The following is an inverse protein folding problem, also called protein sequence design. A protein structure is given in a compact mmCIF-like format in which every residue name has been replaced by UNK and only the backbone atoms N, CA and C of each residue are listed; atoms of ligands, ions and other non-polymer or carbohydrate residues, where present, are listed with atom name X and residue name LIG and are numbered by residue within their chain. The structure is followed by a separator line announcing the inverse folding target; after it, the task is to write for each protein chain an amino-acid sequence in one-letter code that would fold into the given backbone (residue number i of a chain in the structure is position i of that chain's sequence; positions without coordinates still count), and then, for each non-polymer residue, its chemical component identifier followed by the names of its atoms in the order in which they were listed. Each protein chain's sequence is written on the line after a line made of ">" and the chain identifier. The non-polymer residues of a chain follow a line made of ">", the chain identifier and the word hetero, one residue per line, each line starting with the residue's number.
data_IF_570963115695
#
_entry.id   IF_570963115695
#
_cell.length_a   1.000
_cell.length_b   1.000
_cell.length_c   1.000
_cell.angle_alpha   90.00
_cell.angle_beta   90.00
_cell.angle_gamma   90.00
#
_symmetry.space_group_name_H-M   'P 1'
#
loop_
_entity.id
_entity.type
_entity.pdbx_description
1 polymer ?
#
# COMPACT_ATOMS: atom_id res chain seq x y z
N UNK A 1 28.36 -17.71 -59.60
CA UNK A 1 29.38 -17.36 -58.20
C UNK A 1 28.52 -16.72 -57.32
N UNK A 2 27.81 -17.47 -56.46
CA UNK A 2 27.57 -18.31 -54.89
C UNK A 2 27.55 -17.11 -54.20
N UNK A 3 26.32 -16.46 -53.65
CA UNK A 3 25.88 -17.05 -52.36
C UNK A 3 26.14 -17.54 -51.45
N UNK A 4 26.43 -17.02 -50.20
CA UNK A 4 26.34 -18.02 -48.93
C UNK A 4 25.63 -17.51 -48.16
N UNK A 5 24.52 -18.54 -47.77
CA UNK A 5 23.82 -18.66 -46.78
C UNK A 5 24.48 -19.10 -45.63
N UNK A 6 24.45 -18.94 -44.00
CA UNK A 6 24.67 -19.50 -42.73
C UNK A 6 23.33 -19.34 -42.32
N UNK A 7 22.66 -20.28 -41.94
CA UNK A 7 21.54 -21.01 -40.99
C UNK A 7 21.24 -19.99 -39.54
N UNK A 8 20.08 -19.89 -39.60
CA UNK A 8 19.00 -20.51 -38.36
C UNK A 8 19.22 -21.35 -37.25
N UNK A 9 19.60 -20.30 -36.26
CA UNK A 9 19.37 -21.36 -34.71
C UNK A 9 18.59 -20.74 -33.73
N UNK A 10 17.34 -22.00 -33.75
CA UNK A 10 16.68 -21.51 -32.40
C UNK A 10 17.08 -21.24 -31.40
N UNK A 11 16.44 -20.50 -30.47
CA UNK A 11 16.13 -21.13 -28.51
C UNK A 11 15.07 -21.14 -28.60
N UNK A 12 15.08 -22.55 -27.90
CA UNK A 12 14.12 -23.09 -27.09
C UNK A 12 13.97 -22.61 -25.88
N UNK A 13 13.17 -21.41 -25.51
CA UNK A 13 13.35 -20.92 -24.12
C UNK A 13 11.92 -22.17 -23.41
N UNK A 14 12.53 -22.88 -22.45
CA UNK A 14 11.89 -23.80 -21.52
C UNK A 14 10.73 -22.90 -20.81
N UNK A 15 9.39 -22.77 -21.06
CA UNK A 15 8.84 -22.32 -20.02
C UNK A 15 8.07 -23.69 -18.65
N UNK A 16 8.22 -23.50 -17.98
CA UNK A 16 7.73 -24.15 -16.25
C UNK A 16 6.11 -24.35 -16.71
N UNK A 17 6.01 -25.02 -15.73
CA UNK A 17 4.61 -25.88 -16.03
C UNK A 17 3.29 -25.34 -14.94
N UNK A 18 2.80 -24.45 -16.09
CA UNK A 18 1.24 -23.83 -15.88
C UNK A 18 0.32 -23.56 -16.43
N UNK A 19 0.51 -24.00 -17.77
CA UNK A 19 -0.02 -23.63 -18.74
C UNK A 19 -0.43 -24.28 -20.11
N UNK A 20 -0.49 -25.71 -19.41
CA UNK A 20 -0.99 -27.57 -19.87
C UNK A 20 -1.94 -28.15 -19.90
N UNK A 21 -2.46 -27.40 -19.08
CA UNK A 21 -3.93 -28.04 -18.40
C UNK A 21 -5.17 -27.17 -19.20
N UNK A 22 -5.39 -25.94 -19.68
CA UNK A 22 -5.98 -25.52 -20.64
C UNK A 22 -6.22 -26.28 -22.18
N UNK A 23 -5.16 -26.46 -22.56
CA UNK A 23 -5.23 -26.36 -23.97
C UNK A 23 -6.34 -27.96 -24.42
N UNK A 24 -6.15 -29.23 -23.40
CA UNK A 24 -5.98 -30.25 -24.26
C UNK A 24 -7.99 -30.45 -24.39
N UNK A 25 -8.85 -29.81 -23.58
CA UNK A 25 -10.25 -29.89 -23.36
C UNK A 25 -11.04 -28.46 -24.71
N UNK A 26 -10.63 -27.82 -25.50
CA UNK A 26 -10.74 -26.48 -25.82
C UNK A 26 -11.18 -26.75 -27.48
N UNK A 27 -10.10 -28.05 -27.71
CA UNK A 27 -10.40 -28.28 -29.13
C UNK A 27 -11.33 -29.50 -29.70
N UNK A 28 -11.68 -30.40 -28.53
CA UNK A 28 -12.83 -31.47 -28.67
C UNK A 28 -14.09 -30.30 -28.87
N UNK A 29 -14.63 -29.74 -28.03
CA UNK A 29 -15.65 -28.99 -27.94
C UNK A 29 -15.92 -28.41 -29.36
N UNK A 30 -14.84 -27.51 -29.67
CA UNK A 30 -14.99 -26.77 -31.30
C UNK A 30 -15.40 -27.68 -32.23
N UNK A 31 -15.34 -28.70 -32.51
CA UNK A 31 -15.31 -29.38 -33.60
C UNK A 31 -16.52 -30.17 -33.71
N UNK A 32 -17.58 -30.37 -32.59
CA UNK A 32 -18.93 -30.90 -32.18
C UNK A 32 -20.02 -29.72 -32.58
N UNK A 33 -20.10 -28.63 -32.54
CA UNK A 33 -20.74 -27.58 -33.12
C UNK A 33 -21.12 -27.54 -34.66
N UNK A 34 -20.12 -27.61 -35.45
CA UNK A 34 -20.12 -27.28 -36.77
C UNK A 34 -20.46 -28.69 -37.31
N UNK A 35 -21.25 -29.37 -37.04
CA UNK A 35 -21.27 -31.11 -37.49
C UNK A 35 -23.45 -31.11 -36.89
N UNK A 36 -23.60 -30.23 -36.47
CA UNK A 36 -25.72 -30.40 -35.81
C UNK A 36 -26.13 -31.93 -35.88
N UNK A 37 -25.08 -32.48 -34.22
CA UNK A 37 -25.55 -33.63 -33.87
C UNK A 37 -25.85 -33.85 -32.24
N UNK A 38 -27.15 -33.63 -32.03
CA UNK A 38 -27.53 -34.00 -30.12
C UNK A 38 -25.79 -35.45 -29.75
N UNK A 39 -25.76 -34.83 -28.70
CA UNK A 39 -24.43 -35.07 -27.40
C UNK A 39 -25.04 -36.14 -26.86
N UNK A 40 -25.27 -37.29 -26.60
CA UNK A 40 -25.40 -37.83 -25.56
C UNK A 40 -24.74 -38.05 -24.27
N UNK A 41 -25.34 -37.64 -23.37
CA UNK A 41 -25.03 -37.42 -22.20
C UNK A 41 -24.43 -38.50 -21.33
N UNK A 42 -23.54 -39.02 -20.53
CA UNK A 42 -22.45 -39.44 -19.85
C UNK A 42 -23.07 -40.07 -18.62
N UNK A 43 -23.57 -41.38 -18.35
CA UNK A 43 -24.64 -41.90 -17.32
C UNK A 43 -23.63 -41.10 -15.73
N UNK A 44 -24.28 -40.45 -14.84
CA UNK A 44 -23.53 -40.54 -13.53
C UNK A 44 -23.35 -41.82 -12.88
N UNK A 45 -21.77 -41.72 -13.35
CA UNK A 45 -21.81 -42.80 -11.52
C UNK A 45 -21.83 -42.15 -10.34
N UNK A 46 -22.24 -43.29 -10.00
CA UNK A 46 -23.12 -42.92 -8.49
C UNK A 46 -21.60 -42.67 -7.46
N UNK A 47 -21.72 -41.71 -6.37
CA UNK A 47 -20.36 -41.33 -5.86
C UNK A 47 -21.04 -42.24 -4.41
N UNK A 48 -20.02 -43.31 -4.00
CA UNK A 48 -19.62 -43.78 -3.15
C UNK A 48 -19.86 -42.79 -1.75
N UNK A 49 -21.38 -43.53 -0.99
CA UNK A 49 -21.34 -42.36 0.02
C UNK A 49 -21.47 -43.56 1.19
N UNK A 50 -19.56 -43.26 1.52
CA UNK A 50 -19.13 -43.02 3.03
C UNK A 50 -19.94 -42.80 3.81
N UNK A 51 -20.48 -43.48 4.56
CA UNK A 51 -21.91 -43.05 5.58
C UNK A 51 -20.84 -42.63 6.98
N UNK A 52 -20.14 -41.68 7.28
CA UNK A 52 -19.48 -41.20 7.89
C UNK A 52 -20.97 -40.88 9.12
N UNK A 53 -20.81 -42.35 10.28
CA UNK A 53 -21.82 -42.03 11.30
C UNK A 53 -21.33 -40.40 12.14
N UNK A 54 -23.00 -39.71 11.89
CA UNK A 54 -22.79 -38.42 12.54
C UNK A 54 -22.65 -38.48 14.14
N UNK A 55 -22.15 -39.62 15.05
CA UNK A 55 -21.86 -39.80 16.39
C UNK A 55 -20.37 -39.96 15.84
N UNK A 56 -19.96 -40.37 15.13
CA UNK A 56 -18.34 -40.37 15.18
C UNK A 56 -17.78 -38.65 14.32
N UNK A 57 -18.13 -38.26 13.76
CA UNK A 57 -18.08 -37.05 13.60
C UNK A 57 -18.00 -36.01 15.01
N UNK A 58 -19.04 -36.07 15.45
CA UNK A 58 -19.16 -35.49 16.75
C UNK A 58 -18.37 -35.61 17.78
N UNK A 59 -17.55 -37.07 17.92
CA UNK A 59 -16.66 -37.55 18.92
C UNK A 59 -15.17 -36.96 18.71
N UNK A 60 -15.03 -36.62 17.24
CA UNK A 60 -13.72 -36.29 16.70
C UNK A 60 -13.31 -34.39 17.12
N UNK A 61 -14.65 -34.06 17.16
CA UNK A 61 -15.10 -32.76 17.12
C UNK A 61 -14.55 -32.29 18.32
N UNK A 62 -15.17 -33.18 19.37
CA UNK A 62 -15.23 -33.31 20.84
C UNK A 62 -13.42 -33.49 21.23
N UNK A 63 -12.85 -34.23 20.95
CA UNK A 63 -11.37 -34.60 20.83
C UNK A 63 -10.61 -33.02 20.48
N UNK A 64 -10.99 -32.99 19.64
CA UNK A 64 -9.99 -31.50 18.62
C UNK A 64 -10.32 -30.41 19.72
N UNK A 65 -11.33 -29.94 19.78
CA UNK A 65 -11.63 -28.91 20.82
C UNK A 65 -11.03 -29.02 22.16
N UNK A 66 -11.42 -30.25 22.49
CA UNK A 66 -10.39 -30.73 23.89
C UNK A 66 -8.57 -30.32 23.94
N UNK A 67 -8.54 -30.71 22.30
CA UNK A 67 -7.00 -30.51 22.45
C UNK A 67 -6.63 -28.91 21.84
N UNK A 68 -7.33 -28.24 21.41
CA UNK A 68 -6.97 -27.10 21.21
C UNK A 68 -7.27 -26.38 22.87
N UNK A 69 -8.41 -26.66 23.35
CA UNK A 69 -8.71 -25.86 24.83
C UNK A 69 -7.35 -25.79 25.66
N UNK A 70 -6.67 -27.39 25.71
CA UNK A 70 -5.35 -27.30 26.53
C UNK A 70 -4.41 -26.94 26.08
N UNK A 71 -4.29 -26.74 24.71
CA UNK A 71 -2.87 -25.42 24.57
C UNK A 71 -3.49 -23.94 24.87
N UNK A 72 -4.47 -23.57 24.47
CA UNK A 72 -4.86 -22.38 25.28
C UNK A 72 -4.86 -22.02 26.61
N UNK A 73 -4.76 -23.14 27.39
CA UNK A 73 -4.47 -23.34 29.29
C UNK A 73 -3.37 -23.38 29.42
N UNK A 74 -2.46 -23.35 28.94
CA UNK A 74 -1.19 -23.83 29.29
C UNK A 74 -0.24 -22.25 28.89
N UNK A 75 -1.18 -21.90 28.02
CA UNK A 75 0.07 -20.29 27.86
C UNK A 75 -1.07 -19.47 28.84
N UNK A 76 -1.41 -19.82 29.62
CA UNK A 76 -1.71 -18.89 30.58
C UNK A 76 -1.09 -18.77 32.24
N UNK A 77 -0.50 -19.99 32.23
CA UNK A 77 0.51 -20.20 33.66
C UNK A 77 1.98 -19.71 33.48
N UNK A 78 2.45 -18.61 33.75
CA UNK A 78 3.81 -18.25 34.23
C UNK A 78 3.32 -17.29 35.30
N UNK A 79 3.45 -17.79 36.71
CA UNK A 79 3.26 -17.29 37.69
C UNK A 79 4.99 -16.45 37.61
N UNK A 80 5.18 -14.95 37.73
CA UNK A 80 6.20 -14.59 38.48
C UNK A 80 6.18 -13.97 40.16
N UNK A 81 6.21 -14.65 41.19
CA UNK A 81 6.28 -14.45 42.68
C UNK A 81 6.66 -12.83 42.65
N UNK A 82 6.45 -12.81 43.86
CA UNK A 82 6.70 -10.93 44.81
C UNK A 82 7.57 -10.55 45.71
N UNK A 83 7.89 -9.79 46.07
CA UNK A 83 8.33 -9.37 47.47
C UNK A 83 9.14 -7.94 47.48
N UNK A 84 8.92 -6.95 48.02
CA UNK A 84 8.15 -6.56 49.51
C UNK A 84 7.64 -4.98 49.15
N UNK A 85 6.45 -4.76 49.94
CA UNK A 85 6.21 -3.17 50.34
C UNK A 85 7.24 -2.41 51.07
N UNK A 86 7.50 -1.07 51.22
CA UNK A 86 8.12 -0.52 52.10
C UNK A 86 6.92 0.28 52.21
N UNK A 87 7.13 1.19 53.52
CA UNK A 87 6.15 2.31 53.81
C UNK A 87 5.94 3.33 52.85
N UNK A 88 4.92 4.04 53.02
CA UNK A 88 4.88 5.51 52.41
C UNK A 88 5.07 6.48 53.75
N UNK A 89 5.72 7.95 53.26
CA UNK A 89 5.10 8.89 54.18
C UNK A 89 3.98 9.75 53.71
N UNK A 90 3.15 10.57 53.59
CA UNK A 90 2.57 11.20 53.23
C UNK A 90 2.95 12.57 53.60
N UNK A 91 2.96 13.48 52.22
CA UNK A 91 2.91 14.76 52.24
C UNK A 91 2.67 15.51 50.67
N UNK A 92 1.36 16.21 50.79
CA UNK A 92 1.31 17.89 49.75
C UNK A 92 1.76 17.44 48.17
N UNK A 93 0.56 17.62 47.17
CA UNK A 93 0.43 19.37 46.51
C UNK A 93 1.05 19.05 45.66
N UNK A 94 0.83 19.03 44.09
CA UNK A 94 1.43 19.67 42.65
C UNK A 94 -0.05 19.70 42.04
N UNK A 95 -0.13 20.45 41.50
CA UNK A 95 -1.26 20.80 40.41
C UNK A 95 -0.49 21.42 39.36
N UNK A 96 -0.28 20.30 38.78
CA UNK A 96 0.61 20.14 37.25
C UNK A 96 0.45 19.13 36.37
N UNK A 97 -0.10 18.82 35.34
CA UNK A 97 -0.35 17.57 34.46
C UNK A 97 1.14 17.53 33.86
N UNK A 98 1.74 16.77 33.97
CA UNK A 98 2.97 15.32 33.39
C UNK A 98 2.69 15.37 32.03
N UNK A 99 3.18 15.65 31.21
CA UNK A 99 2.89 15.10 29.61
C UNK A 99 4.04 13.74 30.06
N UNK A 100 3.48 12.42 29.70
CA UNK A 100 4.69 11.69 29.43
C UNK A 100 5.20 11.73 28.45
N UNK A 101 6.34 12.16 28.06
CA UNK A 101 7.34 12.16 27.13
C UNK A 101 7.48 10.85 26.51
N UNK A 102 6.46 10.18 25.26
CA UNK A 102 6.68 9.04 24.50
C UNK A 102 7.71 9.28 23.41
N UNK A 103 8.73 9.23 23.60
CA UNK A 103 9.91 8.66 22.55
C UNK A 103 10.10 7.32 22.64
N UNK A 104 9.48 6.41 21.52
CA UNK A 104 8.74 5.08 22.08
C UNK A 104 8.52 5.07 20.09
N UNK A 105 9.91 4.48 19.48
CA UNK A 105 10.12 3.86 18.10
C UNK A 105 8.50 3.19 17.79
N UNK A 106 7.89 3.78 17.01
CA UNK A 106 6.39 3.05 16.47
C UNK A 106 6.32 1.34 15.74
N UNK A 107 6.53 0.29 16.72
CA UNK A 107 6.64 -1.24 15.95
C UNK A 107 4.99 -1.49 15.72
N UNK A 108 5.02 -1.43 14.05
CA UNK A 108 3.71 -1.76 14.10
C UNK A 108 3.24 -3.03 14.79
N UNK A 109 3.77 -3.92 15.38
CA UNK A 109 3.17 -4.99 15.64
C UNK A 109 2.79 -4.84 17.73
N UNK A 110 3.41 -4.08 18.11
CA UNK A 110 2.84 -3.55 19.58
C UNK A 110 1.76 -2.86 19.37
N UNK A 111 1.32 -1.78 18.21
CA UNK A 111 0.25 -1.03 17.91
C UNK A 111 -0.83 -1.96 17.75
N UNK A 112 -0.39 -3.06 17.01
CA UNK A 112 -1.50 -4.05 16.82
C UNK A 112 -1.86 -4.54 17.75
N UNK A 113 -1.20 -5.60 19.19
CA UNK A 113 -1.52 -6.08 20.33
C UNK A 113 -2.16 -4.90 20.98
N UNK A 114 -1.52 -3.77 21.68
CA UNK A 114 -2.52 -2.71 22.07
C UNK A 114 -4.11 -2.37 21.61
N UNK A 115 -3.80 -2.58 20.27
CA UNK A 115 -5.17 -2.10 19.78
C UNK A 115 -6.17 -3.48 20.12
N UNK A 116 -5.63 -5.11 19.81
CA UNK A 116 -6.59 -6.13 20.50
C UNK A 116 -6.55 -6.30 21.76
N UNK A 117 -5.80 -5.75 23.02
CA UNK A 117 -5.85 -5.39 24.19
C UNK A 117 -6.24 -4.62 24.71
N UNK A 118 -6.82 -3.52 24.07
CA UNK A 118 -8.07 -2.86 24.51
C UNK A 118 -9.21 -3.50 24.87
N UNK A 119 -9.62 -3.41 26.20
CA UNK A 119 -10.41 -3.58 26.64
C UNK A 119 -12.00 -2.64 26.47
N UNK A 120 -13.18 -3.08 25.79
CA UNK A 120 -13.96 -2.37 25.27
C UNK A 120 -14.41 -1.96 26.30
N UNK A 121 -15.06 -0.65 25.78
CA UNK A 121 -16.07 0.36 26.91
C UNK A 121 -16.83 -0.30 27.35
N UNK A 122 -17.12 -0.72 28.64
CA UNK A 122 -18.22 -1.88 28.94
C UNK A 122 -19.76 -0.96 29.44
N UNK A 123 -19.66 -0.05 28.90
CA UNK A 123 -20.79 0.89 29.06
C UNK A 123 -21.43 0.98 28.28
N UNK A 124 -22.50 -0.03 27.88
CA UNK A 124 -23.75 0.07 26.51
C UNK A 124 -24.10 1.34 26.04
N UNK A 125 -23.97 2.23 27.36
CA UNK A 125 -24.72 3.75 27.00
C UNK A 125 -23.44 4.82 26.64
N UNK A 126 -23.59 5.70 25.41
CA UNK A 126 -22.43 6.35 25.76
C UNK A 126 -22.58 7.69 26.37
N UNK A 127 -21.32 8.16 27.11
CA UNK A 127 -21.85 9.53 27.84
C UNK A 127 -22.13 10.72 27.00
N UNK A 128 -21.36 10.35 26.37
CA UNK A 128 -22.10 11.79 24.67
C UNK A 128 -23.39 11.73 24.48
N UNK A 129 -23.69 13.19 23.57
CA UNK A 129 -25.28 13.41 23.30
C UNK A 129 -24.91 14.04 22.17
N UNK A 130 -26.14 13.45 20.90
CA UNK A 130 -25.84 14.15 19.84
C UNK A 130 -26.21 15.74 19.75
N UNK A 131 -25.64 16.41 19.72
CA UNK A 131 -25.53 18.13 19.20
C UNK A 131 -25.86 18.45 17.96
N UNK A 132 -26.46 19.59 17.56
CA UNK A 132 -27.25 19.93 16.58
C UNK A 132 -25.72 20.62 16.15
N UNK A 133 -25.83 20.53 14.60
CA UNK A 133 -24.67 21.55 14.22
C UNK A 133 -25.16 22.85 14.32
N UNK A 134 -23.49 23.44 14.56
CA UNK A 134 -23.54 25.34 14.96
C UNK A 134 -24.53 26.36 13.56
N UNK A 135 -24.71 25.67 12.83
CA UNK A 135 -24.68 25.98 11.24
C UNK A 135 -25.92 25.05 10.32
N UNK A 136 -27.07 25.27 9.20
CA UNK A 136 -27.35 24.52 8.16
C UNK A 136 -26.33 24.89 7.05
N UNK A 137 -25.03 25.50 7.47
CA UNK A 137 -24.56 25.66 6.07
C UNK A 137 -23.14 25.58 6.40
N UNK A 138 -22.96 24.02 6.78
CA UNK A 138 -22.16 23.20 7.09
C UNK A 138 -21.27 21.92 6.34
N UNK A 139 -19.86 22.18 6.25
CA UNK A 139 -19.52 20.47 5.82
C UNK A 139 -19.13 20.23 6.91
N UNK A 140 -19.48 19.07 7.21
CA UNK A 140 -19.09 18.23 8.47
C UNK A 140 -17.58 17.49 8.48
N UNK A 141 -16.99 17.00 9.04
CA UNK A 141 -15.36 16.38 9.11
C UNK A 141 -15.78 14.86 8.50
N UNK A 142 -14.92 14.48 7.80
CA UNK A 142 -15.44 13.11 7.05
C UNK A 142 -16.13 13.80 4.70
N UNK A 143 -16.34 14.81 4.63
CA UNK A 143 -16.80 15.18 3.81
C UNK A 143 -15.15 15.42 2.58
N UNK A 144 -15.74 14.83 1.54
CA UNK A 144 -14.83 14.97 0.16
C UNK A 144 -15.03 15.93 -0.69
N UNK A 145 -14.14 16.94 -1.28
CA UNK A 145 -13.78 17.38 -1.88
C UNK A 145 -13.29 16.83 -3.57
N UNK A 146 -14.07 16.61 -4.31
CA UNK A 146 -13.60 16.44 -5.57
C UNK A 146 -12.63 17.53 -6.05
N UNK A 147 -11.52 17.32 -6.65
CA UNK A 147 -10.77 17.91 -7.41
C UNK A 147 -9.73 17.37 -8.70
N UNK A 148 -8.84 18.21 -9.30
CA UNK A 148 -8.42 17.33 -10.26
C UNK A 148 -6.81 18.67 -10.18
N UNK A 149 -5.57 18.18 -10.05
CA UNK A 149 -4.52 19.11 -10.35
C UNK A 149 -4.30 19.65 -11.64
N UNK A 150 -4.08 21.05 -11.32
CA UNK A 150 -3.43 22.10 -12.45
C UNK A 150 -2.56 21.98 -13.13
N UNK A 151 -1.53 21.93 -11.80
CA UNK A 151 -0.11 21.80 -12.13
C UNK A 151 0.34 19.95 -12.09
N UNK A 152 1.31 19.84 -12.70
CA UNK A 152 2.07 18.82 -12.61
C UNK A 152 3.12 18.46 -11.34
N UNK A 153 3.27 17.67 -10.93
CA UNK A 153 3.69 17.33 -9.12
C UNK A 153 5.06 16.65 -9.79
N UNK A 154 6.00 16.55 -9.33
CA UNK A 154 7.36 15.69 -9.34
C UNK A 154 8.06 15.87 -8.41
N UNK A 155 8.94 14.74 -7.44
CA UNK A 155 9.28 14.78 -6.26
C UNK A 155 10.47 15.14 -5.79
N UNK A 156 11.18 15.85 -6.85
CA UNK A 156 12.46 15.83 -6.40
C UNK A 156 12.66 17.77 -6.88
N UNK A 157 11.47 18.48 -6.61
CA UNK A 157 11.72 19.40 -6.35
C UNK A 157 10.39 20.02 -6.10
N UNK A 158 10.86 20.79 -4.44
CA UNK A 158 9.66 21.20 -4.09
C UNK A 158 8.85 22.66 -4.55
N UNK A 159 7.93 22.66 -4.44
CA UNK A 159 7.09 23.87 -5.27
C UNK A 159 5.43 23.64 -4.93
N UNK A 160 4.76 24.84 -5.26
CA UNK A 160 3.35 25.46 -4.97
C UNK A 160 2.75 24.27 -6.33
N UNK A 161 1.75 23.74 -5.21
CA UNK A 161 0.56 23.06 -6.12
C UNK A 161 -0.81 23.29 -6.31
N UNK A 162 -1.49 23.50 -7.33
CA UNK A 162 -2.77 23.96 -7.66
C UNK A 162 -3.51 22.68 -8.13
N UNK A 163 -5.11 22.86 -7.42
CA UNK A 163 -6.26 21.98 -7.63
C UNK A 163 -7.20 22.48 -8.20
N UNK A 164 -8.29 22.44 -9.04
CA UNK A 164 -9.97 22.58 -9.54
C UNK A 164 -10.72 21.50 -9.04
N UNK A 165 -11.45 22.23 -8.36
CA UNK A 165 -12.36 21.28 -7.28
C UNK A 165 -13.36 21.15 -8.90
N UNK A 166 -13.84 19.77 -9.20
CA UNK A 166 -14.59 19.63 -10.58
C UNK A 166 -15.88 19.06 -10.09
N UNK A 167 -16.77 19.15 -9.19
CA UNK A 167 -17.84 19.21 -9.02
C UNK A 167 -18.17 20.06 -7.96
N UNK A 168 -19.34 20.38 -7.98
CA UNK A 168 -20.21 21.21 -6.60
C UNK A 168 -20.42 20.58 -5.72
N UNK A 169 -19.98 21.11 -4.38
CA UNK A 169 -20.34 19.92 -2.52
C UNK A 169 -20.95 20.83 -2.14
N UNK A 170 -21.87 20.21 -1.41
CA UNK A 170 -23.33 20.73 -0.92
C UNK A 170 -22.70 20.71 0.14
N UNK A 171 -24.13 21.51 1.41
CA UNK A 171 -23.95 21.15 3.03
C UNK A 171 -24.44 19.50 3.40
N UNK A 172 -23.47 19.00 4.16
CA UNK A 172 -23.35 17.92 4.96
C UNK A 172 -24.72 17.37 5.48
N UNK A 173 -25.26 18.28 5.87
CA UNK A 173 -26.86 17.27 6.83
C UNK A 173 -28.14 17.51 5.98
N UNK A 174 -28.17 18.34 4.72
CA UNK A 174 -29.29 18.24 3.96
C UNK A 174 -29.20 18.71 2.37
N UNK A 175 -27.74 18.22 2.43
CA UNK A 175 -27.03 18.24 0.90
C UNK A 175 -28.00 19.40 -0.23
N UNK A 176 -28.63 20.46 -0.01
CA UNK A 176 -29.40 21.26 -0.56
C UNK A 176 -28.87 22.76 -0.85
N UNK A 177 -27.43 23.00 -0.01
CA UNK A 177 -26.95 24.47 0.60
C UNK A 177 -25.40 24.19 -0.78
N UNK A 178 -25.31 24.88 -1.62
CA UNK A 178 -24.00 25.26 -2.38
C UNK A 178 -23.18 25.41 -1.99
N UNK A 179 -22.38 24.63 -1.48
CA UNK A 179 -21.16 25.92 -0.40
C UNK A 179 -19.75 25.83 -0.96
N UNK A 180 -19.60 24.74 -2.23
CA UNK A 180 -18.16 24.89 -2.75
C UNK A 180 -18.54 24.51 -4.12
N UNK A 181 -18.24 25.49 -5.20
CA UNK A 181 -18.68 25.43 -6.23
C UNK A 181 -17.79 24.73 -7.24
N UNK A 182 -18.13 24.21 -8.14
CA UNK A 182 -17.33 23.73 -9.35
C UNK A 182 -16.39 24.78 -9.86
N UNK A 183 -15.22 24.89 -10.10
CA UNK A 183 -14.11 25.92 -10.57
C UNK A 183 -13.24 26.11 -9.22
N UNK A 184 -13.63 26.18 -8.19
CA UNK A 184 -13.01 26.85 -7.05
C UNK A 184 -11.63 25.87 -6.69
N UNK A 185 -10.90 27.07 -6.49
CA UNK A 185 -9.20 26.39 -6.46
C UNK A 185 -8.16 25.84 -5.21
N UNK A 186 -8.05 25.15 -5.20
CA UNK A 186 -7.18 24.52 -4.23
C UNK A 186 -5.60 24.95 -3.92
N UNK A 187 -4.86 25.48 -2.69
CA UNK A 187 -3.08 25.39 -3.09
C UNK A 187 -3.08 25.11 -1.41
N UNK A 188 -1.70 24.13 -1.90
CA UNK A 188 -0.20 23.52 -1.13
C UNK A 188 0.74 24.15 -1.35
N UNK A 189 1.57 23.98 -0.87
CA UNK A 189 3.15 24.20 -1.13
C UNK A 189 3.93 22.79 -0.95
N UNK A 190 4.32 22.27 -1.27
CA UNK A 190 4.60 20.81 -1.49
C UNK A 190 6.16 20.55 -1.10
N UNK A 191 6.20 19.64 -0.08
CA UNK A 191 7.93 19.35 0.21
C UNK A 191 8.75 18.89 -0.35
N UNK A 192 9.46 18.48 -0.96
CA UNK A 192 10.08 16.88 -1.63
C UNK A 192 11.01 15.72 -1.02
N UNK A 193 10.24 15.69 -0.40
CA UNK A 193 11.05 14.23 0.64
C UNK A 193 9.90 13.10 0.56
N UNK A 194 10.96 12.43 -0.47
CA UNK A 194 10.37 11.05 -0.60
C UNK A 194 11.81 10.10 0.12
N UNK A 195 11.39 9.29 1.10
CA UNK A 195 12.17 8.32 1.36
C UNK A 195 12.29 6.95 0.69
N UNK A 196 13.51 6.37 0.06
CA UNK A 196 13.44 5.05 -0.52
C UNK A 196 12.23 3.95 0.05
N UNK A 197 12.09 3.53 -1.19
CA UNK A 197 10.65 2.65 -0.79
C UNK A 197 9.65 3.03 -0.90
N UNK A 198 9.64 4.43 -0.82
CA UNK A 198 8.14 5.12 -1.08
C UNK A 198 7.45 5.43 -2.76
N UNK A 199 5.92 4.38 -2.71
CA UNK A 199 5.58 4.90 -3.92
C UNK A 199 4.14 5.73 -4.32
N UNK A 200 4.28 6.59 -3.25
CA UNK A 200 2.74 7.41 -3.13
C UNK A 200 3.55 8.98 -2.61
N UNK A 201 3.11 9.47 -2.65
CA UNK A 201 3.30 11.27 -2.49
C UNK A 201 1.99 11.72 -2.17
N UNK A 202 2.17 11.79 -0.09
CA UNK A 202 1.51 12.65 0.53
C UNK A 202 0.98 14.06 -0.07
N UNK A 203 -0.02 14.34 0.30
CA UNK A 203 -0.71 15.99 -0.16
C UNK A 203 -1.22 16.30 0.90
N UNK A 204 -1.66 17.46 1.11
CA UNK A 204 -2.11 18.10 2.01
C UNK A 204 -2.64 19.47 1.47
N UNK A 205 -3.67 20.29 1.94
CA UNK A 205 -4.52 21.54 1.40
C UNK A 205 -4.77 22.56 2.64
N UNK A 206 -3.85 23.67 2.10
CA UNK A 206 -4.18 24.50 2.80
C UNK A 206 -4.86 25.58 3.28
N UNK A 207 -5.58 25.73 1.65
CA UNK A 207 -6.51 26.89 1.07
C UNK A 207 -7.56 26.47 -0.19
N UNK A 208 -8.49 27.15 0.33
CA UNK A 208 -9.72 26.90 -0.59
C UNK A 208 -9.71 28.17 -1.22
N UNK A 209 -10.08 28.72 -2.69
CA UNK A 209 -10.44 29.69 -2.92
C UNK A 209 -11.62 29.75 -3.74
N UNK A 210 -12.54 30.37 -3.05
CA UNK A 210 -13.81 30.34 -4.26
C UNK A 210 -13.85 31.48 -5.40
N UNK A 211 -14.71 30.76 -6.59
CA UNK A 211 -14.78 31.94 -7.86
C UNK A 211 -14.80 33.48 -7.50
N UNK A 212 -15.64 33.59 -6.76
CA UNK A 212 -15.41 35.39 -5.76
C UNK A 212 -15.01 35.93 -5.63
N UNK A 213 -13.92 35.35 -5.23
CA UNK A 213 -12.38 35.45 -4.68
C UNK A 213 -12.04 35.07 -3.42
N UNK A 214 -13.15 35.07 -2.53
CA UNK A 214 -13.22 34.44 -1.27
C UNK A 214 -12.10 33.02 -0.91
N UNK A 215 -11.37 33.27 0.64
CA UNK A 215 -11.02 32.12 0.56
C UNK A 215 -11.06 31.32 2.04
N UNK A 216 -10.88 30.47 2.36
CA UNK A 216 -10.72 29.75 3.26
C UNK A 216 -9.76 28.88 3.54
N UNK A 217 -9.12 29.15 4.76
CA UNK A 217 -8.20 28.23 5.46
C UNK A 217 -8.55 26.76 5.60
N UNK A 218 -7.81 25.94 4.94
CA UNK A 218 -8.08 24.33 5.93
C UNK A 218 -6.84 24.16 6.31
N UNK A 219 -6.76 23.18 7.23
CA UNK A 219 -6.70 23.06 8.29
C UNK A 219 -5.61 21.33 8.14
N UNK A 220 -4.81 21.73 7.10
CA UNK A 220 -4.00 20.84 6.09
C UNK A 220 -4.77 19.54 5.92
N UNK A 221 -5.96 19.99 5.41
CA UNK A 221 -6.85 18.83 4.74
C UNK A 221 -6.00 17.73 3.98
N UNK A 222 -5.75 16.19 3.81
CA UNK A 222 -5.04 15.14 3.94
C UNK A 222 -5.52 15.02 2.01
N UNK A 223 -4.53 15.39 1.07
CA UNK A 223 -5.18 14.60 -0.24
C UNK A 223 -4.66 12.85 -0.27
N UNK A 224 -6.25 12.56 -0.81
CA UNK A 224 -6.54 11.16 -1.31
C UNK A 224 -6.74 11.11 -2.90
N UNK A 225 -5.92 9.56 -3.71
CA UNK A 225 -6.32 9.43 -4.76
C UNK A 225 -7.87 8.99 -5.70
N UNK A 226 -8.17 8.92 -6.59
CA UNK A 226 -9.38 8.72 -6.99
C UNK A 226 -10.56 7.72 -6.38
N UNK A 227 -9.13 6.52 -6.00
CA UNK A 227 -10.28 5.14 -5.15
C UNK A 227 -10.17 5.29 -3.45
N UNK A 228 -10.09 6.62 -2.87
CA UNK A 228 -9.34 7.26 -1.31
C UNK A 228 -8.68 7.00 -1.03
N UNK A 229 -7.69 6.06 -1.48
CA UNK A 229 -6.34 5.82 -0.88
C UNK A 229 -5.81 7.06 -0.53
N UNK A 230 -4.96 6.91 0.33
CA UNK A 230 -4.31 8.09 0.92
C UNK A 230 -2.28 8.87 0.16
N UNK A 231 -2.75 10.02 -0.18
CA UNK A 231 -1.83 10.03 -1.09
C UNK A 231 -1.93 9.84 -2.54
N UNK A 232 -1.21 10.16 -3.62
CA UNK A 232 -1.08 10.15 -5.21
C UNK A 232 -0.42 9.46 -5.65
N UNK A 233 -0.51 8.02 -5.99
CA UNK A 233 0.20 7.62 -7.63
C UNK A 233 -0.29 7.30 -8.71
N UNK A 234 0.91 7.85 -9.35
CA UNK A 234 0.68 7.52 -11.30
C UNK A 234 2.18 7.11 -11.26
N UNK A 235 3.18 7.83 -11.82
CA UNK A 235 4.42 7.36 -12.22
C UNK A 235 5.52 7.40 -11.64
N UNK A 236 6.26 5.61 -11.29
CA UNK A 236 7.55 6.01 -10.41
C UNK A 236 8.26 5.35 -11.50
N UNK A 237 9.42 6.42 -10.77
CA UNK A 237 10.87 5.55 -11.86
C UNK A 237 11.48 5.45 -10.42
N UNK A 238 12.56 4.02 -10.31
CA UNK A 238 13.07 3.31 -9.46
C UNK A 238 14.73 3.53 -9.98
N UNK A 239 15.05 3.89 -11.56
CA UNK A 239 16.57 4.18 -11.94
C UNK A 239 16.89 2.57 -12.27
N UNK A 240 16.49 1.66 -11.95
CA UNK A 240 16.78 0.13 -12.03
C UNK A 240 17.57 -0.04 -13.56
N UNK A 241 16.57 0.51 -14.76
CA UNK A 241 18.01 0.62 -15.78
C UNK A 241 19.32 0.79 -15.56
N UNK A 242 19.76 1.44 -14.94
CA UNK A 242 21.18 1.94 -14.66
C UNK A 242 21.52 0.83 -13.82
N UNK A 243 21.21 0.64 -12.58
CA UNK A 243 21.63 -1.17 -12.31
C UNK A 243 21.94 -2.33 -13.10
N UNK A 244 20.26 -2.56 -14.30
CA UNK A 244 20.91 -3.86 -14.60
C UNK A 244 21.97 -3.26 -15.82
N UNK A 245 22.02 -1.79 -16.33
CA UNK A 245 23.35 -2.41 -17.05
C UNK A 245 24.60 -2.09 -16.30
N UNK A 246 24.57 -2.01 -15.28
CA UNK A 246 25.81 -1.64 -14.73
C UNK A 246 26.57 -3.16 -14.11
N UNK A 247 25.12 -3.96 -13.65
CA UNK A 247 25.24 -5.36 -13.15
C UNK A 247 25.55 -6.02 -14.84
N UNK A 248 25.16 -5.86 -15.65
CA UNK A 248 25.60 -6.51 -17.10
C UNK A 248 26.71 -6.17 -17.52
N UNK A 249 27.43 -4.92 -17.74
CA UNK A 249 28.74 -4.44 -17.93
C UNK A 249 29.40 -5.06 -16.95
N UNK A 250 29.13 -5.68 -15.88
CA UNK A 250 30.02 -6.42 -14.70
C UNK A 250 30.37 -7.84 -15.33
N UNK A 251 28.87 -8.34 -15.47
CA UNK A 251 28.95 -10.04 -16.36
C UNK A 251 29.75 -10.18 -17.11
N UNK A 252 30.16 -9.47 -18.23
CA UNK A 252 30.36 -9.28 -19.67
C UNK A 252 32.01 -9.24 -19.64
N UNK A 253 32.53 -8.35 -18.70
CA UNK A 253 33.71 -8.10 -17.73
C UNK A 253 34.18 -9.67 -17.44
N UNK A 254 33.52 -10.27 -16.61
CA UNK A 254 33.92 -10.98 -15.49
C UNK A 254 33.84 -12.29 -16.59
N UNK A 255 33.10 -12.55 -17.43
CA UNK A 255 33.02 -13.64 -18.59
C UNK A 255 34.29 -13.59 -19.37
N UNK A 256 34.77 -11.96 -19.69
CA UNK A 256 36.29 -11.71 -20.82
C UNK A 256 36.96 -12.22 -19.72
N UNK A 257 37.27 -12.02 -18.60
CA UNK A 257 38.50 -12.78 -17.72
C UNK A 257 38.56 -13.91 -17.82
N UNK A 258 37.59 -15.08 -17.72
CA UNK A 258 37.36 -16.35 -17.53
C UNK A 258 37.32 -16.74 -18.97
N UNK A 259 37.14 -16.40 -20.67
CA UNK A 259 38.10 -16.58 -21.85
C UNK A 259 39.08 -16.25 -22.46
N UNK A 260 39.87 -15.55 -21.41
CA UNK A 260 41.34 -15.13 -22.46
C UNK A 260 42.54 -15.49 -21.54
N UNK A 261 42.50 -16.34 -20.41
CA UNK A 261 43.29 -17.19 -19.43
C UNK A 261 43.41 -18.84 -19.54
N UNK A 262 43.97 -19.26 -20.62
CA UNK A 262 45.06 -20.33 -20.29
C UNK A 262 46.05 -20.29 -19.85
N UNK A 263 46.58 -19.63 -18.87
CA UNK A 263 47.56 -19.78 -18.35
C UNK A 263 47.61 -19.82 -17.08
N UNK A 264 48.38 -21.35 -16.48
CA UNK A 264 48.32 -22.06 -15.41
C UNK A 264 49.74 -21.42 -14.34
N UNK A 265 49.13 -20.13 -13.37
CA UNK A 265 49.94 -19.45 -13.31
C UNK A 265 49.56 -18.70 -12.09
N UNK A 266 49.47 -18.96 -10.77
CA UNK A 266 49.49 -18.62 -9.83
C UNK A 266 49.34 -17.23 -9.74
N UNK A 267 50.16 -16.37 -10.28
CA UNK A 267 49.68 -14.95 -10.76
C UNK A 267 48.21 -14.67 -11.18
N UNK A 268 47.94 -15.92 -12.43
CA UNK A 268 46.68 -15.38 -13.17
C UNK A 268 45.53 -15.87 -11.83
N UNK A 269 46.28 -17.03 -11.19
CA UNK A 269 45.12 -17.63 -9.96
C UNK A 269 44.48 -15.89 -8.90
N UNK A 270 45.95 -15.68 -8.55
CA UNK A 270 45.58 -14.49 -7.91
C UNK A 270 45.01 -13.66 -8.16
N UNK A 271 45.10 -12.64 -9.41
CA UNK A 271 44.24 -12.02 -9.90
C UNK A 271 42.58 -12.05 -10.47
N UNK A 272 42.27 -13.73 -10.67
CA UNK A 272 40.74 -13.68 -10.59
C UNK A 272 40.37 -13.87 -9.36
N UNK A 273 40.85 -14.18 -8.29
CA UNK A 273 40.53 -14.36 -7.00
C UNK A 273 39.95 -12.58 -6.41
N UNK A 274 41.08 -11.90 -6.61
CA UNK A 274 41.46 -10.84 -6.68
C UNK A 274 40.73 -10.21 -7.52
N UNK A 275 40.42 -10.05 -8.24
CA UNK A 275 38.92 -9.75 -9.62
C UNK A 275 37.62 -10.27 -9.14
N UNK A 276 37.39 -11.49 -8.67
CA UNK A 276 35.97 -11.78 -8.04
C UNK A 276 35.41 -10.89 -6.87
N UNK A 277 37.01 -10.81 -6.18
CA UNK A 277 36.18 -10.76 -4.62
C UNK A 277 36.32 -8.86 -4.46
N UNK A 278 36.62 -8.82 -5.59
CA UNK A 278 36.59 -6.89 -6.00
C UNK A 278 35.44 -6.78 -6.67
N UNK A 279 34.71 -7.57 -7.84
CA UNK A 279 33.30 -7.53 -8.33
C UNK A 279 32.57 -7.72 -6.92
N UNK A 280 32.80 -8.87 -6.45
CA UNK A 280 31.34 -9.08 -5.26
C UNK A 280 31.39 -7.42 -4.53
N UNK A 281 32.40 -7.55 -3.72
CA UNK A 281 32.55 -6.59 -2.63
C UNK A 281 31.73 -5.12 -3.15
N UNK A 282 32.31 -4.36 -4.48
CA UNK A 282 31.66 -3.29 -5.36
C UNK A 282 30.57 -3.25 -5.69
N UNK A 283 30.09 -4.41 -6.08
CA UNK A 283 29.03 -4.89 -6.64
C UNK A 283 27.91 -4.99 -5.40
N UNK A 284 28.38 -5.34 -4.39
CA UNK A 284 27.31 -4.94 -3.06
C UNK A 284 27.04 -3.55 -2.52
N UNK A 285 28.33 -2.69 -2.26
CA UNK A 285 28.45 -1.27 -2.25
C UNK A 285 27.68 -0.56 -3.62
N UNK A 286 27.59 -0.75 -4.64
CA UNK A 286 26.63 -0.12 -5.63
C UNK A 286 25.10 -0.38 -5.71
N UNK A 287 25.50 -1.90 -5.54
CA UNK A 287 24.24 -1.97 -5.14
C UNK A 287 22.89 -1.03 -3.77
N UNK A 288 23.44 -1.49 -2.84
CA UNK A 288 23.46 -0.51 -1.38
C UNK A 288 23.47 1.05 -1.96
N UNK A 289 23.96 1.81 -2.48
CA UNK A 289 24.14 3.16 -2.84
C UNK A 289 22.94 2.97 -3.85
N UNK A 290 22.11 2.52 -4.71
CA UNK A 290 21.29 2.27 -5.63
C UNK A 290 20.16 2.14 -4.49
N UNK A 291 20.14 1.69 -4.11
CA UNK A 291 18.91 1.28 -3.26
C UNK A 291 18.53 2.72 -2.26
N UNK A 292 19.91 3.41 -1.87
CA UNK A 292 19.70 4.55 -1.10
C UNK A 292 19.29 5.65 -1.75
N UNK A 293 19.12 5.53 -3.55
CA UNK A 293 18.70 6.80 -4.26
C UNK A 293 16.71 6.60 -4.12
N UNK A 294 16.39 7.79 -4.17
CA UNK A 294 14.78 7.68 -3.76
C UNK A 294 14.29 7.66 -5.32
N UNK A 295 12.91 7.42 -4.79
CA UNK A 295 12.08 6.73 -6.88
C UNK A 295 12.06 8.57 -6.61
N UNK A 296 11.90 8.65 -8.47
CA UNK A 296 11.05 9.90 -8.89
C UNK A 296 9.56 9.55 -8.95
N UNK A 297 8.65 10.49 -8.16
CA UNK A 297 7.34 10.55 -8.37
C UNK A 297 6.82 10.92 -9.70
N UNK A 298 6.31 10.89 -10.20
CA UNK A 298 5.34 12.13 -11.55
C UNK A 298 4.24 11.79 -11.55
N UNK A 299 3.45 13.01 -10.93
CA UNK A 299 1.82 13.04 -10.91
C UNK A 299 1.71 14.22 -12.14
N UNK A 300 0.76 13.93 -13.06
CA UNK A 300 -0.07 14.56 -13.65
C UNK A 300 -0.67 15.36 -13.80
N UNK A 301 -0.53 16.70 -14.47
CA UNK A 301 -1.76 17.53 -14.47
C UNK A 301 -2.82 16.95 -14.98
N UNK A 302 -4.01 17.37 -14.45
CA UNK A 302 -5.45 16.54 -14.42
C UNK A 302 -5.61 15.38 -13.92
N UNK A 303 -4.67 15.45 -12.84
CA UNK A 303 -4.51 13.72 -11.89
C UNK A 303 -5.94 13.59 -11.26
N UNK A 304 -7.18 12.90 -10.83
CA UNK A 304 -8.00 13.46 -9.68
C UNK A 304 -7.32 13.15 -8.54
N UNK A 305 -7.88 14.39 -7.51
CA UNK A 305 -7.44 14.18 -6.14
C UNK A 305 -8.70 14.41 -5.73
N UNK A 306 -8.71 14.00 -4.68
CA UNK A 306 -10.29 13.59 -3.38
C UNK A 306 -9.24 14.50 -1.86
N UNK A 307 -9.76 15.66 -1.78
CA UNK A 307 -9.40 16.50 -0.61
C UNK A 307 -10.42 15.91 0.69
N UNK A 308 -10.09 15.58 1.58
CA UNK A 308 -11.03 15.14 2.83
C UNK A 308 -10.74 16.22 3.82
N UNK A 309 -12.26 16.75 4.43
CA UNK A 309 -12.60 17.63 5.22
C UNK A 309 -12.15 17.09 6.38
N UNK A 310 -11.24 17.96 7.35
CA UNK A 310 -10.51 17.61 8.78
C UNK A 310 -11.81 17.82 9.92
N UNK A 311 -12.29 18.99 9.41
CA UNK A 311 -12.77 19.29 10.54
C UNK A 311 -14.20 20.06 9.92
N UNK A 312 -14.90 20.54 10.69
CA UNK A 312 -16.35 20.84 10.49
C UNK A 312 -15.97 22.24 9.79
N UNK A 313 -16.63 23.03 8.61
CA UNK A 313 -16.15 24.42 7.94
C UNK A 313 -17.82 24.66 7.49
N UNK A 314 -17.85 26.02 8.04
CA UNK A 314 -18.59 26.49 8.36
C UNK A 314 -18.78 27.62 6.90
N UNK A 315 -19.02 27.60 5.86
CA UNK A 315 -19.25 28.57 4.91
C UNK A 315 -20.38 29.43 4.53
N UNK A 316 -20.69 30.33 3.95
CA UNK A 316 -21.89 30.66 3.47
C UNK A 316 -22.62 30.24 2.01
N UNK A 317 -23.90 30.26 2.27
CA UNK A 317 -24.65 29.39 0.93
C UNK A 317 -24.17 30.32 -0.37
N UNK A 318 -24.12 29.62 -1.68
CA UNK A 318 -23.73 29.98 -2.60
C UNK A 318 -25.15 30.11 -3.66
N UNK A 319 -25.69 28.97 -3.50
CA UNK A 319 -26.99 28.85 -3.92
C UNK A 319 -27.97 27.56 -3.26
N UNK A 320 -29.08 27.76 -3.38
CA UNK A 320 -30.01 26.20 -2.83
C UNK A 320 -30.43 25.35 -4.22
N UNK A 321 -30.45 24.29 -4.07
CA UNK A 321 -30.82 23.29 -5.02
C UNK A 321 -32.18 23.44 -4.71
N UNK A 322 -33.02 23.99 -5.76
CA UNK A 322 -35.01 24.09 -5.53
C UNK A 322 -35.15 22.18 -6.43
#
# INVERSE_FOLDING_TARGET
>A
GERFTWLSSQWKLSAGPAHFWVEINSRAILGAQDRGQPVPAPPLSAPVSTTVDPDEQRRLQEIEAARLSALFAEAQTVPRGGTPSAPSLPATGALFPTSPNTGAANDPVSSRETFLTRTGDTETVSAERITAPPSPYILQAGTVIPAALITGLRSDLPGQISAQVTSNVYDSPSGRYLLIPQGARLLEEYDSRIASGQSRLLLVWTRLILPDGRSLVLERAPGTDGTGASGLQDRVNNHWGRVFLAAGLATILNLGLESGADSEDDVARAIREAAQDTIGRTGDEIVRQQLSVPPTLTIRPGFPVRVMVTRDLILEPLGEVR
#
